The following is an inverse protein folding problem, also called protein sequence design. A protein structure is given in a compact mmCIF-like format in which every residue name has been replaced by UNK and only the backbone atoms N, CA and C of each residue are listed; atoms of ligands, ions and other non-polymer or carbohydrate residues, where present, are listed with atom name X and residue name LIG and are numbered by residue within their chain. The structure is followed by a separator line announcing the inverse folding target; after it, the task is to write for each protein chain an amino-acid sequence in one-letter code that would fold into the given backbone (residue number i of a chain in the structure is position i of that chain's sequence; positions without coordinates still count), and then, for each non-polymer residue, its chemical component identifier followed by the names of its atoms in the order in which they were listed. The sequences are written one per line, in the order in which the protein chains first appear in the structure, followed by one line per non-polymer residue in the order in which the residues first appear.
data_IF_688480068961
#
_entry.id   IF_688480068961
#
_cell.length_a   1.000
_cell.length_b   1.000
_cell.length_c   1.000
_cell.angle_alpha   90.00
_cell.angle_beta   90.00
_cell.angle_gamma   90.00
#
_symmetry.space_group_name_H-M   'P 1'
#
loop_
_entity.id
_entity.type
_entity.pdbx_description
1 polymer ?
#
# COMPACT_ATOMS: atom_id res chain seq x y z
N UNK A 1 5.61 11.11 -12.20
CA UNK A 1 4.55 11.53 -11.96
C UNK A 1 4.80 13.10 -11.28
N UNK A 2 3.46 13.94 -11.69
CA UNK A 2 4.08 15.31 -11.89
C UNK A 2 2.75 15.38 -10.30
N UNK A 3 2.75 16.38 -9.62
CA UNK A 3 1.69 16.27 -8.28
C UNK A 3 0.62 16.39 -8.96
N UNK A 4 -0.07 16.75 -9.76
CA UNK A 4 -1.35 16.59 -10.64
C UNK A 4 -1.95 15.44 -10.72
N UNK A 5 -0.90 14.39 -11.34
CA UNK A 5 -1.83 12.84 -12.04
C UNK A 5 -1.72 12.37 -11.05
N UNK A 6 -0.63 12.57 -9.89
CA UNK A 6 -0.93 11.53 -8.28
C UNK A 6 -2.38 12.04 -7.96
N UNK A 7 -2.27 13.50 -7.60
CA UNK A 7 -3.59 13.85 -6.69
C UNK A 7 -5.06 13.95 -7.24
N UNK A 8 -4.89 13.48 -9.16
CA UNK A 8 -6.31 13.14 -9.66
C UNK A 8 -6.03 11.42 -9.09
N UNK A 9 -5.44 10.63 -9.26
CA UNK A 9 -4.96 9.18 -8.94
C UNK A 9 -5.76 9.16 -7.39
N UNK A 10 -5.13 9.70 -6.14
CA UNK A 10 -5.73 9.66 -4.73
C UNK A 10 -7.32 10.08 -4.83
N UNK A 11 -7.44 10.99 -5.46
CA UNK A 11 -9.06 11.65 -5.68
C UNK A 11 -9.78 10.26 -6.05
N UNK A 12 -9.79 9.64 -7.59
CA UNK A 12 -10.29 8.46 -8.03
C UNK A 12 -10.21 7.54 -6.81
N UNK A 13 -9.11 6.85 -6.51
CA UNK A 13 -9.35 6.05 -5.18
C UNK A 13 -10.39 5.97 -4.21
N UNK A 14 -10.26 7.47 -3.43
CA UNK A 14 -11.06 7.99 -2.15
C UNK A 14 -12.26 7.96 -2.70
N UNK A 15 -12.83 8.16 -4.34
CA UNK A 15 -13.91 8.14 -4.40
C UNK A 15 -14.20 6.61 -4.47
N UNK A 16 -14.13 5.91 -5.20
CA UNK A 16 -14.32 4.49 -5.13
C UNK A 16 -14.14 4.11 -4.04
N UNK A 17 -13.38 3.97 -3.02
CA UNK A 17 -13.80 3.52 -1.55
C UNK A 17 -15.01 4.42 -0.77
N UNK A 18 -15.21 5.32 -0.96
CA UNK A 18 -16.13 5.96 -0.15
C UNK A 18 -17.53 6.06 -0.71
N UNK A 19 -17.89 6.13 -2.46
CA UNK A 19 -19.17 5.43 -2.64
C UNK A 19 -19.22 3.76 -3.29
N UNK A 20 -18.19 2.44 -2.61
CA UNK A 20 -18.54 1.31 -2.11
C UNK A 20 -19.49 1.31 -1.27
N UNK A 21 -20.02 0.05 -1.46
CA UNK A 21 -20.72 -0.42 -0.39
C UNK A 21 -20.27 -1.52 1.14
N UNK A 22 -18.34 -1.11 0.59
CA UNK A 22 -17.60 -2.52 1.57
C UNK A 22 -17.75 -1.31 3.25
N UNK A 23 -17.89 -2.26 3.66
CA UNK A 23 -17.39 -1.77 5.47
C UNK A 23 -15.74 -1.39 5.59
N UNK A 24 -15.93 -0.95 6.94
CA UNK A 24 -14.08 -0.32 7.19
C UNK A 24 -13.73 -1.53 6.39
N UNK A 25 -13.25 -3.15 7.12
CA UNK A 25 -12.76 -3.98 6.88
C UNK A 25 -12.49 -4.45 5.41
N UNK A 26 -13.43 -4.07 4.77
CA UNK A 26 -13.30 -4.83 3.44
C UNK A 26 -12.67 -3.59 2.62
N UNK A 27 -12.84 -2.28 3.26
CA UNK A 27 -11.75 -1.08 2.27
C UNK A 27 -10.45 -1.10 2.40
N UNK A 28 -10.48 -1.83 3.71
CA UNK A 28 -8.81 -1.72 3.92
C UNK A 28 -8.08 -2.49 2.96
N UNK A 29 -9.07 -4.18 3.45
CA UNK A 29 -8.42 -5.36 2.57
C UNK A 29 -8.22 -4.85 0.93
N UNK A 30 -8.56 -4.22 0.55
CA UNK A 30 -8.83 -3.78 -0.95
C UNK A 30 -7.28 -2.68 -1.10
N UNK A 31 -7.36 -1.42 -0.42
CA UNK A 31 -6.26 -1.08 -0.40
C UNK A 31 -4.95 -2.23 0.03
N UNK A 32 -4.68 -3.11 0.91
CA UNK A 32 -4.08 -3.98 1.21
C UNK A 32 -3.77 -5.09 -0.20
N UNK A 33 -4.61 -5.13 -0.85
CA UNK A 33 -4.54 -6.24 -2.51
C UNK A 33 -4.02 -5.64 -3.25
N UNK A 34 -4.58 -3.59 -3.64
CA UNK A 34 -3.90 -2.85 -4.89
C UNK A 34 -2.36 -2.74 -4.08
N UNK A 35 -2.16 -2.37 -3.34
CA UNK A 35 -0.34 -2.10 -2.31
C UNK A 35 0.44 -3.28 -2.93
N UNK A 36 -0.15 -4.74 -2.63
CA UNK A 36 0.00 -5.70 -3.27
C UNK A 36 0.67 -6.25 -4.38
N UNK A 37 -0.76 -5.60 -4.98
CA UNK A 37 -0.30 -6.32 -6.77
C UNK A 37 0.52 -4.70 -7.76
N UNK A 38 0.50 -3.28 -6.52
CA UNK A 38 1.46 -2.77 -7.34
C UNK A 38 2.91 -3.00 -6.75
N UNK A 39 3.69 -3.54 -5.98
CA UNK A 39 4.79 -4.15 -5.45
C UNK A 39 4.96 -5.38 -6.40
N UNK A 40 4.29 -6.51 -6.72
CA UNK A 40 4.57 -7.69 -7.65
C UNK A 40 4.68 -6.87 -8.98
N UNK A 41 4.13 -5.93 -9.14
CA UNK A 41 3.92 -5.02 -10.80
C UNK A 41 5.84 -4.69 -11.19
N UNK A 42 5.60 -3.40 -10.26
CA UNK A 42 7.22 -2.23 -10.04
C UNK A 42 8.36 -3.24 -9.67
N UNK A 43 8.17 -4.40 -9.22
CA UNK A 43 9.33 -5.28 -8.78
C UNK A 43 10.07 -4.60 -7.80
N UNK A 44 9.04 -4.27 -6.80
CA UNK A 44 9.50 -2.95 -5.50
C UNK A 44 9.24 -4.32 -4.27
N UNK A 45 10.46 -4.44 -3.06
CA UNK A 45 10.31 -5.02 -2.19
C UNK A 45 9.57 -4.75 -0.85
N UNK A 46 9.22 -2.90 -1.19
CA UNK A 46 8.34 -2.85 -0.37
C UNK A 46 7.90 -1.19 -0.11
N UNK A 47 6.59 -0.97 0.47
CA UNK A 47 6.21 0.29 0.42
C UNK A 47 6.01 0.69 1.86
N UNK A 48 6.11 1.89 2.07
CA UNK A 48 5.90 2.71 3.40
C UNK A 48 5.23 3.73 3.20
N UNK A 49 4.06 4.00 3.97
CA UNK A 49 3.18 5.48 4.02
C UNK A 49 3.60 5.86 5.30
N UNK A 50 3.42 7.20 5.31
CA UNK A 50 3.71 7.80 6.58
C UNK A 50 1.92 8.17 7.30
N UNK A 51 1.87 8.12 7.97
CA UNK A 51 0.42 8.25 8.79
C UNK A 51 0.30 9.97 9.44
N UNK A 52 -0.29 10.88 9.21
CA UNK A 52 -0.55 11.52 9.90
C UNK A 52 -0.29 12.10 11.08
N UNK A 53 -0.55 11.37 12.03
CA UNK A 53 -0.18 10.78 13.18
C UNK A 53 0.96 10.61 13.40
N UNK A 54 2.20 10.67 12.53
CA UNK A 54 3.10 10.19 12.63
C UNK A 54 3.67 8.80 12.88
N UNK A 55 2.76 7.78 12.60
CA UNK A 55 2.91 6.03 12.53
C UNK A 55 3.43 6.25 10.77
N UNK A 56 4.06 5.12 10.75
CA UNK A 56 3.76 4.40 9.26
C UNK A 56 3.50 2.83 9.52
N UNK A 57 3.05 2.85 8.28
CA UNK A 57 2.04 1.62 7.64
C UNK A 57 3.43 1.32 6.80
N UNK A 58 4.10 -0.31 6.92
CA UNK A 58 5.36 -0.69 6.18
C UNK A 58 4.53 -1.82 5.28
N UNK A 59 4.77 -2.11 4.32
CA UNK A 59 4.46 -3.29 3.67
C UNK A 59 5.63 -4.27 2.65
N UNK A 60 6.06 -5.51 3.27
CA UNK A 60 6.97 -5.33 2.76
C UNK A 60 7.24 -7.15 2.52
N UNK A 61 7.53 -7.44 1.21
CA UNK A 61 7.93 -8.66 0.65
C UNK A 61 8.85 -9.42 1.20
N UNK A 62 8.08 -10.61 1.96
CA UNK A 62 9.84 -11.19 2.13
C UNK A 62 10.11 -12.68 1.19
N UNK A 63 10.92 -12.37 1.20
CA UNK A 63 11.43 -13.99 0.33
C UNK A 63 11.52 -15.08 1.27
N UNK A 64 10.58 -15.96 0.64
CA UNK A 64 10.26 -17.16 1.87
C UNK A 64 11.50 -18.21 1.81
N UNK A 65 12.47 -17.78 1.03
CA UNK A 65 13.82 -18.67 1.14
C UNK A 65 15.24 -18.06 2.34
N UNK A 66 14.78 -16.95 2.37
CA UNK A 66 15.49 -15.90 3.01
C UNK A 66 15.62 -16.56 4.68
N UNK A 67 17.45 -17.19 4.94
CA UNK A 67 17.74 -17.72 6.00
C UNK A 67 18.05 -15.72 6.75
N UNK A 68 17.35 -15.96 8.29
CA UNK A 68 17.58 -14.69 9.41
C UNK A 68 18.71 -14.39 9.15
N UNK A 69 19.30 -13.11 8.33
CA UNK A 69 20.51 -12.19 8.37
C UNK A 69 20.52 -12.27 10.57
N UNK A 70 21.27 -13.43 11.22
CA UNK A 70 21.72 -12.97 12.27
C UNK A 70 22.63 -12.17 11.75
N UNK A 71 22.09 -10.66 12.90
CA UNK A 71 23.15 -9.84 12.94
C UNK A 71 23.94 -10.22 14.37
N UNK A 72 25.31 -10.04 14.61
CA UNK A 72 26.19 -10.13 15.23
C UNK A 72 26.62 -8.77 15.90
#
# INVERSE_FOLDING_TARGET
MNNEERDNILDRLEQVLINSRLGTEEQVAVVMLLAFNLLAASRANAVSLALSDGRTLSVKLENPNGTPLLTH
#
